data_IF_649115460054
#
_entry.id   IF_649115460054
#
_cell.length_a   1.000
_cell.length_b   1.000
_cell.length_c   1.000
_cell.angle_alpha   90.00
_cell.angle_beta   90.00
_cell.angle_gamma   90.00
#
_symmetry.space_group_name_H-M   'P 1'
#
loop_
_entity.id
_entity.type
_entity.pdbx_description
1 polymer ?
#
# COMPACT_ATOMS: atom_id res chain seq x y z
N UNK A 1 4.53 38.44 -39.40
CA UNK A 1 3.09 39.29 -39.14
C UNK A 1 1.90 38.19 -39.90
N UNK A 2 1.03 38.05 -39.38
CA UNK A 2 -0.32 38.97 -38.01
C UNK A 2 -0.19 38.13 -37.11
N UNK A 3 -0.63 38.94 -36.14
CA UNK A 3 -1.27 39.03 -34.59
C UNK A 3 -2.37 37.90 -34.43
N UNK A 4 -2.25 37.41 -33.78
CA UNK A 4 -3.71 36.87 -32.75
C UNK A 4 -3.37 37.54 -31.61
N UNK A 5 -4.37 38.20 -31.01
CA UNK A 5 -4.41 38.68 -29.72
C UNK A 5 -5.02 37.35 -28.72
N UNK A 6 -4.83 38.17 -27.25
CA UNK A 6 -5.61 37.87 -26.19
C UNK A 6 -7.20 37.52 -26.17
N UNK A 7 -7.23 36.33 -25.11
CA UNK A 7 -8.03 35.97 -24.49
C UNK A 7 -8.25 35.51 -22.66
N UNK A 8 -8.35 36.40 -22.04
CA UNK A 8 -8.11 36.26 -20.43
C UNK A 8 -9.73 36.59 -20.27
N UNK A 9 -10.59 35.62 -19.04
CA UNK A 9 -11.04 36.50 -18.74
C UNK A 9 -10.74 37.08 -17.19
N UNK A 10 -11.80 38.36 -17.07
CA UNK A 10 -11.50 38.45 -15.57
C UNK A 10 -12.15 38.24 -14.61
N UNK A 11 -11.69 37.85 -13.53
CA UNK A 11 -12.42 37.83 -12.38
C UNK A 11 -11.70 38.80 -11.23
N UNK A 12 -13.40 39.46 -11.04
CA UNK A 12 -12.99 40.21 -9.83
C UNK A 12 -12.95 40.32 -8.19
N UNK A 13 -12.29 41.14 -7.38
CA UNK A 13 -11.83 40.77 -6.15
C UNK A 13 -13.22 40.73 -5.59
N UNK A 14 -13.39 39.97 -4.09
CA UNK A 14 -13.71 39.95 -2.92
C UNK A 14 -12.28 40.22 -2.22
N UNK A 15 -13.14 41.40 -1.35
CA UNK A 15 -12.27 41.97 -0.16
C UNK A 15 -12.44 41.44 1.04
N UNK A 16 -11.22 41.44 1.70
CA UNK A 16 -10.62 41.28 3.13
C UNK A 16 -11.35 41.74 3.97
N UNK A 17 -12.03 41.61 4.76
CA UNK A 17 -12.12 42.18 6.30
C UNK A 17 -11.45 41.38 7.12
N UNK A 18 -10.34 41.85 7.47
CA UNK A 18 -9.56 42.12 8.89
C UNK A 18 -10.30 42.72 9.64
N UNK A 19 -10.54 42.11 11.23
CA UNK A 19 -11.39 42.78 11.80
C UNK A 19 -10.33 42.45 13.25
N UNK A 20 -9.27 43.51 13.64
CA UNK A 20 -8.66 43.67 14.48
C UNK A 20 -9.17 43.63 16.00
N UNK A 21 -9.17 42.54 16.93
CA UNK A 21 -9.85 42.91 18.16
C UNK A 21 -8.33 43.06 19.36
N UNK A 22 -7.76 44.36 20.20
CA UNK A 22 -7.61 44.74 21.17
C UNK A 22 -8.42 44.79 22.09
N UNK A 23 -7.44 43.73 23.00
CA UNK A 23 -8.31 43.76 24.79
C UNK A 23 -7.64 43.41 26.19
N UNK A 24 -6.91 43.88 27.05
CA UNK A 24 -6.38 43.93 28.20
C UNK A 24 -7.29 42.93 28.91
N UNK A 25 -6.67 42.28 30.35
CA UNK A 25 -7.42 41.54 30.92
C UNK A 25 -6.52 40.69 31.81
N UNK A 26 -5.65 41.50 32.63
CA UNK A 26 -4.89 40.20 33.74
C UNK A 26 -5.98 39.96 35.05
N UNK A 27 -5.77 38.86 35.24
CA UNK A 27 -6.00 38.17 36.48
C UNK A 27 -5.79 36.99 36.87
N UNK A 28 -4.73 37.01 37.60
CA UNK A 28 -4.10 35.98 38.64
C UNK A 28 -5.52 35.13 39.43
N UNK A 29 -5.65 33.84 39.32
CA UNK A 29 -6.03 33.64 40.73
C UNK A 29 -5.31 32.20 41.34
N UNK A 30 -5.10 32.48 42.50
CA UNK A 30 -4.31 31.32 43.10
C UNK A 30 -5.16 29.85 42.98
N UNK A 31 -4.47 29.17 43.19
CA UNK A 31 -5.48 27.32 42.98
C UNK A 31 -4.22 26.91 44.21
N UNK A 32 -5.17 26.85 45.72
CA UNK A 32 -5.00 25.58 47.06
C UNK A 32 -4.76 24.03 46.54
N UNK A 33 -3.94 23.74 47.02
CA UNK A 33 -3.59 22.39 46.79
C UNK A 33 -5.07 21.36 47.75
N UNK A 34 -5.69 20.77 46.89
CA UNK A 34 -6.41 19.34 47.54
C UNK A 34 -5.88 18.41 47.38
N UNK A 35 -5.92 17.60 48.59
CA UNK A 35 -5.60 16.17 48.69
C UNK A 35 -5.96 14.82 47.78
N UNK A 36 -5.14 13.98 48.03
CA UNK A 36 -5.18 12.62 47.62
C UNK A 36 -6.06 11.85 48.28
N UNK A 37 -7.16 11.78 47.57
CA UNK A 37 -7.72 9.95 47.96
C UNK A 37 -8.23 9.03 46.42
N UNK A 38 -7.46 8.02 46.33
CA UNK A 38 -7.74 6.98 45.59
C UNK A 38 -8.46 6.50 44.82
N UNK A 39 -8.73 7.05 43.59
CA UNK A 39 -9.79 6.51 42.56
C UNK A 39 -9.30 5.86 41.65
N UNK A 40 -9.54 4.49 41.03
CA UNK A 40 -9.08 3.78 39.61
C UNK A 40 -9.90 4.83 38.98
N UNK A 41 -8.84 5.74 37.57
CA UNK A 41 -9.25 5.93 36.55
C UNK A 41 -9.66 5.44 36.13
N UNK A 42 -11.26 5.20 35.58
CA UNK A 42 -11.49 4.53 33.79
C UNK A 42 -11.28 5.79 33.36
N UNK A 43 -11.13 5.08 32.15
CA UNK A 43 -10.39 6.17 30.87
C UNK A 43 -12.10 6.17 30.35
N UNK A 44 -12.21 7.21 30.93
CA UNK A 44 -13.72 8.00 29.86
C UNK A 44 -13.86 9.64 29.73
N UNK A 45 -13.11 9.80 28.60
CA UNK A 45 -12.84 10.77 28.10
C UNK A 45 -12.66 11.19 26.45
N UNK A 46 -13.66 10.75 25.62
CA UNK A 46 -13.52 11.05 24.55
C UNK A 46 -15.21 10.62 23.94
N UNK A 47 -16.31 10.48 24.74
CA UNK A 47 -17.67 10.52 24.24
C UNK A 47 -19.00 11.75 25.31
N UNK A 48 -18.40 12.60 24.47
CA UNK A 48 -19.33 13.52 25.33
C UNK A 48 -19.60 14.69 24.06
N UNK A 49 -20.31 13.78 23.26
CA UNK A 49 -21.24 14.47 22.67
C UNK A 49 -22.53 13.76 22.38
N UNK A 50 -23.52 13.73 23.16
CA UNK A 50 -24.70 13.42 22.80
C UNK A 50 -25.42 13.40 21.22
N UNK A 51 -25.38 12.64 20.48
CA UNK A 51 -25.79 12.48 18.86
C UNK A 51 -27.27 11.96 19.22
N UNK A 52 -28.02 12.34 19.60
CA UNK A 52 -29.34 11.44 19.23
C UNK A 52 -29.63 11.34 18.20
N UNK A 53 -29.77 9.88 17.99
CA UNK A 53 -30.24 8.98 16.61
C UNK A 53 -28.79 8.18 16.49
N UNK A 54 -28.91 6.39 16.23
CA UNK A 54 -28.59 5.53 15.91
C UNK A 54 -27.20 5.68 15.85
N UNK A 55 -26.67 5.04 17.05
CA UNK A 55 -25.03 5.05 17.00
C UNK A 55 -24.49 4.31 15.80
N UNK A 56 -23.73 5.11 15.30
CA UNK A 56 -23.03 5.05 13.73
C UNK A 56 -21.69 4.71 14.30
N UNK A 57 -21.22 3.06 13.99
CA UNK A 57 -20.49 2.09 14.21
C UNK A 57 -19.46 2.95 13.68
N UNK A 58 -18.08 3.07 13.46
CA UNK A 58 -17.24 3.12 12.67
C UNK A 58 -16.78 2.21 11.82
N UNK A 59 -16.25 2.77 10.49
CA UNK A 59 -15.47 1.88 10.05
C UNK A 59 -14.15 1.66 10.48
N UNK A 60 -13.88 0.61 10.65
CA UNK A 60 -12.17 -0.05 10.77
C UNK A 60 -11.39 -0.50 9.46
N UNK A 61 -10.04 0.74 9.71
CA UNK A 61 -9.03 0.31 8.66
C UNK A 61 -8.39 -0.49 8.94
N UNK A 62 -8.00 -1.98 8.73
CA UNK A 62 -7.26 -2.73 9.04
C UNK A 62 -5.90 -2.69 8.04
N UNK A 63 -4.44 -2.18 9.08
CA UNK A 63 -3.52 -1.52 8.43
C UNK A 63 -3.42 -0.27 8.59
N UNK A 64 -2.31 0.31 8.66
CA UNK A 64 -1.84 2.15 8.51
C UNK A 64 -0.65 2.13 7.65
N UNK A 65 -0.70 1.24 6.93
CA UNK A 65 0.55 1.75 5.31
C UNK A 65 -0.33 2.70 4.88
N UNK A 66 0.34 2.97 3.17
CA UNK A 66 -0.31 4.10 2.47
C UNK A 66 -1.51 3.89 2.14
N UNK A 67 -2.08 3.07 1.97
CA UNK A 67 -3.71 2.72 1.58
C UNK A 67 -4.26 3.26 2.95
N UNK A 68 -3.72 2.70 3.92
CA UNK A 68 -5.10 2.46 5.41
C UNK A 68 -4.94 4.08 5.72
N UNK A 69 -3.89 4.94 5.31
CA UNK A 69 -3.57 6.38 6.12
C UNK A 69 -4.81 6.72 5.19
N UNK A 70 -4.29 6.70 3.44
CA UNK A 70 -5.26 7.50 2.84
C UNK A 70 -6.63 7.54 2.54
N UNK A 71 -6.86 5.94 2.96
CA UNK A 71 -8.46 5.87 3.00
C UNK A 71 -9.17 6.13 4.23
N UNK A 72 -8.31 6.61 5.77
CA UNK A 72 -9.07 6.43 6.30
C UNK A 72 -8.83 8.33 6.49
N UNK A 73 -8.09 9.62 5.91
CA UNK A 73 -8.06 10.80 5.89
C UNK A 73 -9.46 11.08 4.88
N UNK A 74 -9.63 10.40 3.95
CA UNK A 74 -10.89 10.48 2.80
C UNK A 74 -11.97 9.85 3.19
N UNK A 75 -12.03 9.09 4.15
CA UNK A 75 -13.58 8.78 5.25
C UNK A 75 -13.58 9.86 6.38
N UNK A 76 -12.28 10.60 7.25
CA UNK A 76 -12.85 11.54 8.09
C UNK A 76 -13.00 13.07 7.56
N UNK A 77 -12.48 13.09 6.38
CA UNK A 77 -12.21 14.72 5.25
C UNK A 77 -14.01 14.42 5.38
N UNK A 78 -14.69 13.10 5.37
CA UNK A 78 -16.40 13.33 4.93
C UNK A 78 -17.30 13.43 5.97
N UNK A 79 -16.42 12.88 7.72
CA UNK A 79 -17.56 13.29 8.63
C UNK A 79 -17.44 11.42 8.81
N UNK A 80 -17.25 10.63 8.26
CA UNK A 80 -17.58 9.15 8.47
C UNK A 80 -16.12 8.54 9.81
N UNK A 81 -16.46 7.98 10.53
CA UNK A 81 -16.17 7.66 12.00
C UNK A 81 -15.63 6.54 11.26
N UNK A 82 -13.78 6.39 11.52
CA UNK A 82 -13.21 5.74 11.82
C UNK A 82 -11.92 5.23 12.27
N UNK A 83 -12.04 4.50 12.15
CA UNK A 83 -10.58 3.52 13.61
C UNK A 83 -9.44 3.09 12.31
N UNK A 84 -8.41 3.17 12.99
CA UNK A 84 -6.98 2.31 12.00
C UNK A 84 -6.28 1.47 13.26
N UNK A 85 -6.25 0.23 12.51
CA UNK A 85 -5.48 -0.67 13.34
C UNK A 85 -3.77 -0.95 12.73
N UNK A 86 -2.85 -0.99 13.67
CA UNK A 86 -1.80 -1.55 13.07
C UNK A 86 -0.85 -0.44 12.96
N UNK A 87 0.77 -0.48 13.34
CA UNK A 87 1.65 0.16 13.05
C UNK A 87 2.06 0.87 11.53
N UNK A 88 1.97 2.35 12.12
CA UNK A 88 2.67 2.83 10.81
C UNK A 88 3.68 2.54 9.98
N UNK A 89 3.67 2.71 8.78
CA UNK A 89 4.49 2.13 7.72
C UNK A 89 5.42 0.95 7.67
N UNK A 90 5.00 0.16 8.94
CA UNK A 90 5.72 -1.16 9.27
C UNK A 90 6.27 -1.93 8.75
N UNK A 91 5.42 -2.47 7.55
CA UNK A 91 6.23 -3.13 6.40
C UNK A 91 7.19 -2.13 5.33
N UNK A 92 7.24 -1.15 5.43
CA UNK A 92 8.20 -0.28 4.49
C UNK A 92 9.20 -0.13 5.87
N UNK A 93 9.07 -0.25 6.96
CA UNK A 93 9.78 0.10 8.23
C UNK A 93 11.25 -1.23 7.83
N UNK A 94 10.48 -2.40 7.93
CA UNK A 94 10.68 -3.95 7.87
C UNK A 94 11.85 -4.03 6.74
N UNK A 95 11.12 -3.27 5.69
CA UNK A 95 12.18 -3.82 4.56
C UNK A 95 13.64 -3.34 4.54
N UNK A 96 14.68 -4.16 3.65
CA UNK A 96 16.30 -4.18 3.85
C UNK A 96 17.17 -2.73 3.99
N UNK A 97 17.99 -2.51 4.77
CA UNK A 97 18.58 -1.20 4.95
C UNK A 97 19.27 -0.81 3.48
N UNK A 98 19.57 0.17 2.75
CA UNK A 98 20.01 0.91 2.15
C UNK A 98 18.90 0.62 0.40
N UNK A 99 17.73 -0.29 0.50
CA UNK A 99 16.68 0.38 -0.14
C UNK A 99 16.17 1.92 -0.78
N UNK A 100 16.20 1.55 -2.36
CA UNK A 100 15.73 3.22 -2.60
C UNK A 100 14.00 2.36 -3.44
N UNK A 101 13.48 3.43 -3.34
CA UNK A 101 12.07 3.30 -4.26
C UNK A 101 12.21 3.13 -5.71
N UNK A 102 11.48 2.09 -6.28
CA UNK A 102 11.64 1.63 -7.68
C UNK A 102 10.75 3.18 -8.42
N UNK A 103 9.40 3.14 -7.82
CA UNK A 103 8.89 4.23 -8.23
C UNK A 103 9.53 5.57 -8.40
N UNK A 104 9.26 6.95 -9.33
CA UNK A 104 9.35 7.96 -9.41
C UNK A 104 8.52 9.09 -8.61
N UNK A 105 9.89 10.04 -8.05
CA UNK A 105 9.00 11.20 -6.92
C UNK A 105 7.54 11.24 -7.38
N UNK A 106 6.94 11.64 -8.35
CA UNK A 106 5.36 12.18 -8.07
C UNK A 106 4.78 10.93 -8.04
N UNK A 107 4.93 9.66 -8.24
CA UNK A 107 4.42 8.30 -8.24
C UNK A 107 4.24 7.77 -6.84
N UNK A 108 5.11 8.32 -6.21
CA UNK A 108 5.70 7.91 -4.72
C UNK A 108 4.67 8.96 -3.30
N UNK A 109 3.85 9.75 -4.04
CA UNK A 109 2.72 10.59 -2.61
C UNK A 109 1.98 9.56 -2.01
N UNK A 110 1.49 9.75 -0.94
CA UNK A 110 0.66 8.98 -0.32
C UNK A 110 -1.14 10.32 -0.60
N UNK A 111 -1.34 9.89 -0.98
CA UNK A 111 -2.67 11.09 -1.31
C UNK A 111 -3.53 11.23 -0.20
N UNK A 112 -3.75 12.52 0.31
CA UNK A 112 -5.02 13.05 1.04
C UNK A 112 -6.25 13.80 0.51
N UNK A 113 -7.07 13.78 1.26
CA UNK A 113 -8.50 14.80 0.64
C UNK A 113 -7.94 16.25 -0.15
N UNK A 114 -7.00 16.68 0.01
CA UNK A 114 -6.57 18.52 -0.11
C UNK A 114 -5.62 18.13 -0.93
N UNK A 115 -5.06 17.27 -1.35
CA UNK A 115 -3.68 16.74 -1.63
C UNK A 115 -2.16 18.09 -1.15
N UNK A 116 -2.44 18.20 0.57
CA UNK A 116 -1.57 18.96 1.32
C UNK A 116 -0.58 18.17 1.31
N UNK A 117 -0.52 16.67 1.65
CA UNK A 117 0.42 16.33 2.20
C UNK A 117 1.08 15.02 1.43
N UNK A 118 1.50 16.09 0.49
CA UNK A 118 2.49 15.00 -0.82
C UNK A 118 4.17 15.60 -0.29
N UNK A 119 4.95 14.58 -1.10
CA UNK A 119 6.20 14.84 -1.03
C UNK A 119 6.76 16.19 -1.72
N UNK A 120 6.18 16.64 -2.19
CA UNK A 120 6.80 17.88 -2.12
C UNK A 120 6.52 18.90 -1.13
N UNK A 121 5.50 19.31 -0.58
CA UNK A 121 4.87 19.69 0.75
C UNK A 121 5.97 19.26 1.58
N UNK A 122 6.06 17.81 2.04
CA UNK A 122 6.74 17.37 3.10
C UNK A 122 8.65 18.08 3.04
N UNK A 123 8.76 18.37 1.45
CA UNK A 123 10.47 18.54 1.38
C UNK A 123 10.04 19.96 1.73
N UNK A 124 9.18 20.63 1.08
CA UNK A 124 8.98 22.89 1.75
C UNK A 124 8.96 22.84 3.52
N UNK A 125 8.48 21.76 4.03
CA UNK A 125 8.05 22.02 5.31
C UNK A 125 9.59 21.70 6.18
N UNK A 126 9.95 20.60 5.96
CA UNK A 126 10.54 20.11 6.84
C UNK A 126 12.04 20.14 6.52
N UNK A 127 12.11 20.93 5.13
CA UNK A 127 13.36 21.59 4.42
C UNK A 127 14.71 19.93 4.89
N UNK A 128 13.50 18.57 4.35
CA UNK A 128 14.53 17.88 3.65
C UNK A 128 14.81 18.10 2.27
N UNK A 129 15.83 17.22 1.68
CA UNK A 129 16.49 17.39 0.49
C UNK A 129 15.96 16.54 -0.26
N UNK A 130 15.74 17.08 -1.56
CA UNK A 130 14.84 16.53 -2.72
C UNK A 130 15.97 15.34 -3.22
N UNK A 131 15.37 13.90 -2.96
CA UNK A 131 16.74 12.77 -3.69
C UNK A 131 15.76 11.86 -4.43
N UNK A 132 16.20 11.69 -5.81
CA UNK A 132 15.42 11.13 -6.84
C UNK A 132 16.86 9.37 -7.03
N UNK A 133 16.62 7.94 -6.70
CA UNK A 133 15.49 7.36 -6.28
C UNK A 133 15.10 7.89 -4.78
N UNK A 134 14.31 7.61 -4.32
CA UNK A 134 13.94 7.94 -2.52
C UNK A 134 14.10 6.86 -1.80
N UNK A 135 15.24 7.50 -0.99
CA UNK A 135 15.79 6.39 0.12
C UNK A 135 14.17 5.81 0.77
N UNK A 136 14.37 4.29 1.17
CA UNK A 136 13.28 3.72 1.71
C UNK A 136 13.02 4.18 3.50
N UNK A 137 14.12 4.55 4.35
CA UNK A 137 14.29 5.35 5.71
C UNK A 137 13.63 7.20 5.42
N UNK A 138 13.75 7.54 4.34
CA UNK A 138 12.89 9.03 4.01
C UNK A 138 11.41 8.83 3.41
N UNK A 139 10.82 7.36 2.75
CA UNK A 139 9.63 7.62 2.19
C UNK A 139 9.05 7.18 3.39
N UNK A 140 9.29 6.34 4.29
CA UNK A 140 8.69 5.62 5.71
C UNK A 140 8.43 6.83 6.89
N UNK A 141 9.44 7.90 6.90
CA UNK A 141 9.21 9.03 7.77
C UNK A 141 8.70 9.89 6.99
N UNK A 142 8.05 10.27 5.55
CA UNK A 142 7.31 10.94 5.08
C UNK A 142 6.10 10.30 5.49
N UNK A 143 5.71 8.76 4.99
CA UNK A 143 4.45 8.21 5.45
C UNK A 143 4.02 8.28 6.43
N UNK A 144 4.77 8.42 7.75
CA UNK A 144 4.60 8.86 9.41
C UNK A 144 4.41 10.64 9.72
N UNK A 145 5.06 11.05 8.62
CA UNK A 145 4.51 12.22 8.73
C UNK A 145 3.23 12.94 8.36
N UNK A 146 2.72 11.93 7.11
CA UNK A 146 1.25 12.20 6.20
C UNK A 146 0.37 11.27 7.33
N UNK A 147 0.59 10.28 8.48
CA UNK A 147 -0.20 9.81 8.70
C UNK A 147 -0.59 10.90 10.62
N UNK A 148 1.06 11.31 10.82
CA UNK A 148 0.70 12.25 12.03
C UNK A 148 -0.34 13.45 11.80
N UNK A 149 -0.33 13.98 10.54
CA UNK A 149 -1.26 15.39 10.01
C UNK A 149 -2.48 14.89 9.50
N UNK A 150 -2.59 13.55 9.14
CA UNK A 150 -4.30 13.23 8.65
C UNK A 150 -4.94 11.99 9.88
N UNK A 151 -4.17 11.72 10.59
CA UNK A 151 -4.69 9.60 10.85
C UNK A 151 -3.85 10.16 12.54
N UNK A 152 -3.74 11.06 13.12
CA UNK A 152 -2.92 10.97 14.23
C UNK A 152 -3.20 9.97 15.45
N UNK A 153 -4.24 9.49 15.54
CA UNK A 153 -4.61 8.33 16.28
C UNK A 153 -4.87 7.03 16.09
N UNK A 154 -3.88 6.90 14.93
CA UNK A 154 -3.88 5.24 14.76
C UNK A 154 -3.46 4.62 16.11
N UNK A 155 -4.30 3.52 16.24
CA UNK A 155 -3.86 2.41 17.23
C UNK A 155 -2.95 1.79 16.64
N UNK A 156 -1.74 1.40 17.43
CA UNK A 156 -1.08 0.28 16.88
C UNK A 156 -1.27 -0.73 16.94
N UNK A 157 -2.28 -1.63 17.70
CA UNK A 157 -2.77 -2.75 17.72
C UNK A 157 -2.76 -4.15 16.80
N UNK A 158 -2.67 -4.72 16.73
CA UNK A 158 -2.53 -5.49 15.68
C UNK A 158 -4.10 -6.27 15.49
N UNK A 159 -4.92 -6.43 14.18
CA UNK A 159 -6.29 -6.88 14.24
C UNK A 159 -5.59 -9.08 14.51
N UNK A 160 -6.29 -9.39 15.40
CA UNK A 160 -6.11 -10.43 15.11
C UNK A 160 -7.90 -11.63 14.41
N UNK A 161 -8.48 -10.83 14.30
CA UNK A 161 -9.59 -11.07 14.27
C UNK A 161 -10.60 -10.59 13.54
N UNK A 162 -11.88 -10.85 12.20
CA UNK A 162 -12.49 -10.31 11.81
C UNK A 162 -13.58 -10.91 11.36
N UNK A 163 -14.99 -10.85 12.26
CA UNK A 163 -16.05 -11.84 12.09
C UNK A 163 -17.87 -11.21 12.47
N UNK A 164 -18.38 -11.53 11.65
CA UNK A 164 -19.45 -11.15 11.80
C UNK A 164 -20.47 -11.37 12.80
N UNK A 165 -21.20 -10.25 12.92
CA UNK A 165 -21.60 -10.22 14.34
C UNK A 165 -23.16 -9.25 14.10
N UNK A 166 -24.32 -10.54 13.56
CA UNK A 166 -25.47 -9.72 12.91
C UNK A 166 -25.15 -9.16 11.81
N UNK A 167 -25.30 -7.89 11.55
CA UNK A 167 -25.16 -6.93 10.37
C UNK A 167 -24.08 -6.34 10.24
N UNK A 168 -22.99 -6.39 11.69
CA UNK A 168 -21.92 -5.39 11.62
C UNK A 168 -20.59 -6.40 11.81
N UNK A 169 -19.50 -6.29 11.91
CA UNK A 169 -18.19 -6.85 12.11
C UNK A 169 -17.75 -6.45 13.80
N UNK A 170 -17.32 -7.25 13.99
CA UNK A 170 -16.53 -7.84 15.28
C UNK A 170 -14.91 -7.58 14.34
N UNK A 171 -14.13 -6.51 15.53
CA UNK A 171 -13.08 -6.73 14.92
C UNK A 171 -11.71 -7.31 16.36
N UNK A 172 -11.37 -7.94 16.14
CA UNK A 172 -10.14 -8.96 17.24
C UNK A 172 -8.75 -8.20 17.32
N UNK A 173 -8.53 -7.70 18.44
CA UNK A 173 -6.76 -6.84 18.59
C UNK A 173 -6.00 -7.99 19.49
N UNK A 174 -4.64 -7.87 18.74
CA UNK A 174 -3.90 -8.49 19.99
C UNK A 174 -3.79 -8.58 21.24
N UNK A 175 -4.02 -7.06 21.98
CA UNK A 175 -4.21 -6.90 23.19
C UNK A 175 -5.30 -7.42 24.07
N UNK A 176 -6.16 -8.47 23.46
CA UNK A 176 -7.61 -8.54 23.97
C UNK A 176 -8.83 -7.47 24.07
N UNK A 177 -8.66 -6.78 23.45
CA UNK A 177 -9.40 -5.96 22.58
C UNK A 177 -10.92 -6.01 21.60
N UNK A 178 -11.68 -5.20 21.60
CA UNK A 178 -12.60 -5.69 20.33
C UNK A 178 -13.50 -4.86 19.77
N UNK A 179 -13.72 -4.58 18.78
CA UNK A 179 -14.23 -3.27 18.53
C UNK A 179 -15.41 -3.20 17.15
N UNK A 180 -16.97 -2.81 17.48
CA UNK A 180 -17.96 -3.42 16.57
C UNK A 180 -17.84 -2.41 15.40
N UNK A 181 -17.87 -2.48 14.04
CA UNK A 181 -17.85 -1.73 13.05
C UNK A 181 -18.59 -2.41 12.20
N UNK A 182 -19.13 -1.01 11.42
CA UNK A 182 -20.29 -1.05 10.31
C UNK A 182 -19.46 -1.70 9.05
N UNK A 183 -18.20 -1.21 8.99
CA UNK A 183 -17.26 -1.90 7.83
C UNK A 183 -16.16 -1.96 7.97
N UNK A 184 -15.40 -2.84 7.28
CA UNK A 184 -14.35 -2.99 6.93
C UNK A 184 -13.70 -2.94 6.43
N UNK A 185 -12.55 -2.20 6.32
CA UNK A 185 -11.03 -2.01 4.88
C UNK A 185 -10.03 -2.53 5.48
N UNK A 186 -9.55 -3.82 4.33
CA UNK A 186 -8.40 -4.37 4.49
C UNK A 186 -7.67 -3.93 3.61
N UNK A 187 -6.20 -3.53 4.55
CA UNK A 187 -5.08 -2.60 3.24
C UNK A 187 -4.13 -3.13 4.53
N UNK A 188 -3.81 -4.29 4.59
CA UNK A 188 -3.00 -5.05 5.49
C UNK A 188 -1.06 -5.15 4.36
N UNK A 189 -1.72 -4.75 3.03
CA UNK A 189 -0.24 -4.52 2.36
C UNK A 189 -0.11 -6.37 1.88
N UNK A 190 1.24 -6.33 1.47
CA UNK A 190 1.74 -7.74 1.17
C UNK A 190 2.62 -8.75 1.57
N UNK A 191 2.18 -8.13 2.61
CA UNK A 191 3.37 -8.92 3.76
C UNK A 191 3.45 -10.73 4.00
N UNK A 192 1.98 -10.61 4.06
CA UNK A 192 1.42 -12.36 4.16
C UNK A 192 1.20 -12.83 2.89
N UNK A 193 1.94 -12.30 1.79
CA UNK A 193 2.03 -12.56 0.01
C UNK A 193 3.03 -13.17 0.00
N UNK A 194 4.08 -13.51 0.82
CA UNK A 194 5.56 -13.69 0.35
C UNK A 194 5.40 -15.02 -0.07
N UNK A 195 5.79 -15.37 -1.64
CA UNK A 195 5.57 -16.64 -2.11
C UNK A 195 7.03 -17.47 -2.39
N UNK A 196 6.86 -17.98 -1.44
CA UNK A 196 8.30 -19.52 -1.51
C UNK A 196 7.91 -20.47 -2.02
N UNK A 197 8.87 -20.94 -3.26
CA UNK A 197 8.54 -22.28 -4.13
C UNK A 197 8.34 -23.87 -2.87
N UNK A 198 7.49 -24.16 -3.96
CA UNK A 198 6.67 -25.59 -3.05
C UNK A 198 8.33 -26.53 -2.77
N UNK A 199 9.16 -26.80 -3.75
CA UNK A 199 10.48 -27.49 -2.96
C UNK A 199 11.17 -26.40 -1.61
N UNK A 200 10.75 -25.09 -1.30
CA UNK A 200 11.41 -25.02 -0.22
C UNK A 200 10.61 -24.62 1.00
N UNK A 201 9.61 -25.05 1.28
CA UNK A 201 8.64 -24.99 1.94
C UNK A 201 8.92 -26.24 3.36
N UNK A 202 9.74 -27.29 2.97
CA UNK A 202 10.06 -28.51 3.85
C UNK A 202 11.33 -27.70 4.34
N UNK A 203 12.04 -27.20 3.68
CA UNK A 203 13.72 -26.55 4.02
C UNK A 203 13.77 -25.43 5.13
N UNK A 204 14.99 -26.07 6.14
CA UNK A 204 15.07 -25.31 7.54
C UNK A 204 15.18 -23.49 6.76
N UNK A 205 14.70 -23.04 8.17
CA UNK A 205 14.57 -21.26 7.36
C UNK A 205 16.21 -20.95 7.43
N UNK A 206 17.15 -21.56 8.47
CA UNK A 206 19.04 -21.32 8.10
C UNK A 206 19.36 -21.69 6.70
N UNK A 207 18.53 -22.58 6.51
CA UNK A 207 19.15 -22.42 4.55
C UNK A 207 18.61 -22.15 3.54
N UNK A 208 16.94 -21.85 3.41
CA UNK A 208 15.95 -21.41 2.73
C UNK A 208 15.37 -19.74 3.04
N UNK A 209 15.26 -19.04 3.05
CA UNK A 209 13.85 -17.74 3.34
C UNK A 209 13.64 -16.89 2.07
N UNK A 210 12.34 -16.31 2.63
CA UNK A 210 11.97 -15.17 1.15
C UNK A 210 13.08 -13.66 1.60
N UNK A 211 13.22 -12.88 0.41
CA UNK A 211 14.16 -12.04 0.61
C UNK A 211 13.20 -10.47 1.37
N UNK A 212 11.76 -10.64 1.93
CA UNK A 212 11.59 -9.69 2.87
C UNK A 212 12.14 -10.38 4.42
N UNK A 213 12.09 -11.63 5.09
CA UNK A 213 12.86 -11.78 5.69
C UNK A 213 14.12 -11.40 6.47
N UNK A 214 14.66 -10.17 5.82
CA UNK A 214 15.98 -10.00 5.71
C UNK A 214 16.22 -8.26 5.97
N UNK A 215 16.50 -7.85 7.19
CA UNK A 215 16.32 -6.10 6.83
C UNK A 215 18.06 -5.94 6.61
N UNK A 216 18.67 -7.00 7.25
CA UNK A 216 20.29 -6.95 7.18
C UNK A 216 20.92 -8.20 6.85
N UNK A 217 22.37 -7.83 6.03
CA UNK A 217 22.71 -9.08 5.32
C UNK A 217 24.33 -9.36 5.92
N UNK A 218 24.38 -8.82 7.08
CA UNK A 218 25.65 -9.33 7.69
C UNK A 218 26.22 -10.07 7.93
N UNK A 219 25.24 -11.15 8.51
CA UNK A 219 24.93 -12.34 9.02
C UNK A 219 25.54 -13.72 7.65
N UNK A 220 25.18 -12.59 5.97
CA UNK A 220 26.14 -13.61 5.18
C UNK A 220 27.36 -13.69 4.48
N UNK A 221 28.30 -12.48 5.60
CA UNK A 221 29.85 -12.60 4.85
C UNK A 221 30.06 -13.66 4.76
N UNK A 222 31.19 -13.85 4.20
CA UNK A 222 31.93 -15.14 3.85
C UNK A 222 30.83 -16.20 3.46
N UNK A 223 29.77 -16.31 3.04
CA UNK A 223 28.58 -17.45 2.73
C UNK A 223 28.83 -17.49 1.30
N UNK A 224 28.06 -18.41 0.78
CA UNK A 224 27.60 -19.03 -1.02
C UNK A 224 26.31 -18.86 -0.68
N UNK A 225 26.09 -17.47 -1.57
CA UNK A 225 24.34 -17.77 -1.44
C UNK A 225 23.99 -17.49 -2.80
N UNK A 226 22.85 -18.30 -3.06
CA UNK A 226 22.01 -17.99 -3.95
C UNK A 226 20.29 -17.11 -3.81
N UNK A 227 20.25 -16.77 -4.62
CA UNK A 227 19.30 -15.80 -5.20
C UNK A 227 18.09 -16.35 -6.04
N UNK A 228 17.10 -16.50 -6.20
CA UNK A 228 16.13 -16.89 -6.49
C UNK A 228 15.28 -15.65 -7.20
N UNK A 229 14.85 -15.58 -8.50
CA UNK A 229 14.11 -14.63 -8.93
C UNK A 229 15.22 -13.57 -9.91
N UNK A 230 14.33 -12.79 -11.21
CA UNK A 230 14.89 -11.30 -11.41
C UNK A 230 14.56 -10.41 -11.28
N UNK A 231 13.72 -10.44 -10.40
CA UNK A 231 12.91 -9.00 -10.11
C UNK A 231 13.19 -8.31 -8.97
N UNK A 232 13.09 -6.92 -8.79
CA UNK A 232 13.75 -6.01 -8.36
C UNK A 232 14.10 -6.47 -6.65
N UNK A 233 12.90 -7.72 -6.10
CA UNK A 233 13.52 -8.17 -4.75
C UNK A 233 14.99 -8.75 -5.24
N UNK A 234 15.04 -9.51 -6.10
CA UNK A 234 16.15 -10.84 -6.21
C UNK A 234 17.34 -9.81 -6.74
N UNK A 235 17.69 -9.26 -7.74
CA UNK A 235 18.36 -8.51 -7.69
C UNK A 235 19.22 -7.05 -6.68
N UNK A 236 18.08 -7.08 -5.83
CA UNK A 236 18.73 -6.21 -4.89
C UNK A 236 19.17 -6.62 -3.74
N UNK A 237 18.45 -7.86 -3.42
CA UNK A 237 19.23 -8.78 -2.08
C UNK A 237 20.49 -9.23 -2.98
N UNK A 238 20.85 -9.92 -3.79
CA UNK A 238 21.79 -10.00 -4.28
C UNK A 238 23.08 -9.22 -4.28
N UNK A 239 22.64 -7.76 -4.83
CA UNK A 239 23.52 -6.30 -4.14
C UNK A 239 23.80 -6.25 -3.16
N UNK A 240 22.97 -6.80 -2.24
CA UNK A 240 23.01 -6.50 -0.59
C UNK A 240 23.95 -7.37 -0.19
N UNK A 241 23.69 -8.75 -0.10
CA UNK A 241 24.90 -9.85 -0.69
C UNK A 241 26.33 -9.69 -0.51
N UNK A 242 26.21 -9.27 -1.78
CA UNK A 242 27.91 -9.29 -1.97
C UNK A 242 28.13 -7.53 -1.57
N UNK A 243 28.04 -6.78 -1.20
CA UNK A 243 28.19 -5.63 -0.54
C UNK A 243 28.47 -6.02 0.86
N UNK A 244 27.89 -7.00 1.39
CA UNK A 244 28.17 -7.44 2.92
C UNK A 244 29.27 -8.46 3.09
N UNK A 245 29.42 -8.70 1.93
CA UNK A 245 31.23 -9.83 1.79
C UNK A 245 30.51 -10.72 1.69
N UNK A 246 29.49 -11.61 1.00
CA UNK A 246 28.68 -13.30 0.80
C UNK A 246 30.32 -13.38 -0.06
N UNK A 247 30.87 -14.48 -0.01
CA UNK A 247 31.67 -15.36 -0.68
C UNK A 247 31.66 -15.72 -1.91
N UNK A 248 30.87 -15.73 -2.27
CA UNK A 248 29.90 -16.03 -3.59
C UNK A 248 28.24 -15.64 -3.53
N UNK A 249 28.01 -14.87 -5.02
CA UNK A 249 26.23 -14.84 -4.84
C UNK A 249 26.38 -15.04 -6.37
N UNK A 250 25.02 -15.79 -6.39
CA UNK A 250 24.36 -16.28 -7.96
C UNK A 250 23.03 -16.43 -7.72
N UNK A 251 22.91 -15.30 -8.88
CA UNK A 251 21.17 -15.41 -8.96
C UNK A 251 20.49 -16.38 -10.32
N UNK A 252 19.71 -16.96 -9.66
CA UNK A 252 19.29 -17.97 -10.57
C UNK A 252 17.84 -17.89 -10.90
N UNK A 253 17.70 -17.66 -12.16
CA UNK A 253 16.83 -16.99 -12.78
C UNK A 253 16.08 -17.35 -14.30
N UNK A 254 14.51 -17.70 -14.59
CA UNK A 254 14.13 -18.48 -15.79
C UNK A 254 14.36 -17.63 -17.05
N UNK A 255 15.23 -16.52 -16.88
CA UNK A 255 15.64 -15.74 -18.22
C UNK A 255 15.94 -14.18 -17.94
N UNK A 256 17.30 -13.75 -18.40
CA UNK A 256 17.88 -12.36 -18.53
C UNK A 256 17.48 -11.31 -17.86
N UNK A 257 17.92 -10.71 -16.25
CA UNK A 257 17.69 -9.73 -15.68
C UNK A 257 16.92 -8.82 -17.01
N UNK A 258 16.26 -8.33 -16.47
CA UNK A 258 15.67 -6.98 -17.44
C UNK A 258 15.61 -5.55 -16.38
N UNK A 259 16.69 -4.73 -16.88
CA UNK A 259 16.62 -3.30 -16.48
C UNK A 259 15.73 -2.42 -16.79
N UNK A 260 14.95 -1.90 -15.92
CA UNK A 260 13.67 -0.73 -16.52
C UNK A 260 14.64 0.27 -17.03
N UNK A 261 14.46 1.01 -18.14
CA UNK A 261 15.07 1.79 -19.18
C UNK A 261 13.90 3.11 -19.26
N UNK A 262 13.78 4.13 -18.69
CA UNK A 262 12.99 5.10 -19.47
C UNK A 262 13.56 6.65 -19.99
N UNK A 263 14.21 5.98 -21.04
CA UNK A 263 15.02 6.73 -21.91
C UNK A 263 14.42 7.96 -22.34
N UNK A 264 12.91 7.73 -22.49
CA UNK A 264 12.07 9.28 -22.90
C UNK A 264 11.52 9.92 -21.84
N UNK A 265 11.83 9.46 -21.08
CA UNK A 265 11.35 9.80 -18.98
C UNK A 265 12.32 10.85 -19.17
N UNK A 266 13.71 10.31 -19.13
CA UNK A 266 14.84 10.88 -18.75
C UNK A 266 15.25 11.96 -19.60
N UNK A 267 15.11 11.83 -21.12
CA UNK A 267 15.31 13.19 -22.05
C UNK A 267 14.16 14.34 -21.37
N UNK A 268 13.47 14.63 -20.80
CA UNK A 268 12.86 15.33 -20.22
C UNK A 268 11.85 16.00 -21.66
N UNK A 269 11.28 17.33 -21.57
CA UNK A 269 10.66 18.06 -22.42
C UNK A 269 8.97 17.50 -22.34
N UNK A 270 8.19 17.86 -23.83
CA UNK A 270 6.73 17.31 -23.60
C UNK A 270 6.74 15.97 -23.92
N UNK A 271 7.31 15.26 -24.70
CA UNK A 271 7.59 13.86 -24.75
C UNK A 271 7.64 13.22 -23.63
N UNK A 272 7.93 13.40 -22.31
CA UNK A 272 7.64 12.92 -21.07
C UNK A 272 6.14 12.82 -20.60
N UNK A 273 5.54 13.72 -20.96
CA UNK A 273 4.24 14.05 -20.66
C UNK A 273 3.02 13.59 -21.03
N UNK A 274 3.57 13.31 -22.57
CA UNK A 274 2.68 12.34 -23.53
C UNK A 274 2.76 10.74 -23.30
N UNK A 275 3.98 10.38 -23.12
CA UNK A 275 3.85 9.21 -22.98
C UNK A 275 4.20 8.29 -21.48
N UNK A 276 4.71 9.61 -20.45
CA UNK A 276 4.24 9.01 -18.84
C UNK A 276 3.37 9.61 -18.12
N UNK A 277 2.56 8.92 -17.60
CA UNK A 277 1.68 9.84 -16.64
C UNK A 277 2.24 10.07 -15.09
N UNK A 278 1.46 10.47 -14.29
CA UNK A 278 2.15 10.90 -13.27
C UNK A 278 2.52 9.70 -12.24
N UNK A 279 2.03 8.44 -12.53
CA UNK A 279 1.79 6.90 -11.84
C UNK A 279 3.08 6.62 -12.57
N UNK A 280 3.83 6.64 -13.96
CA UNK A 280 4.49 6.27 -14.07
C UNK A 280 4.90 4.36 -14.05
N UNK A 281 3.04 3.98 -13.75
CA UNK A 281 3.37 2.44 -14.15
C UNK A 281 3.23 1.98 -15.38
N UNK A 282 3.40 1.00 -15.74
CA UNK A 282 4.01 -0.08 -17.27
C UNK A 282 4.34 1.08 -18.28
N UNK A 283 4.50 0.57 -19.32
CA UNK A 283 5.28 0.80 -20.53
C UNK A 283 4.83 1.89 -21.07
N UNK A 284 5.17 2.84 -22.04
CA UNK A 284 4.81 3.89 -22.73
C UNK A 284 3.97 3.63 -23.57
N UNK A 285 2.65 4.47 -23.38
CA UNK A 285 1.30 4.57 -23.95
C UNK A 285 0.51 3.40 -23.17
N UNK A 286 0.85 2.69 -22.37
CA UNK A 286 -0.26 1.56 -21.82
C UNK A 286 -0.46 2.29 -20.57
N UNK A 287 0.15 2.97 -20.06
CA UNK A 287 0.80 3.50 -18.85
C UNK A 287 -0.56 4.76 -18.21
N UNK A 288 -1.33 5.00 -19.45
CA UNK A 288 -2.46 6.16 -19.13
C UNK A 288 -3.78 4.93 -19.13
N UNK A 289 -3.98 3.43 -19.73
CA UNK A 289 -4.63 3.13 -19.28
C UNK A 289 -4.81 2.71 -17.69
N UNK A 290 -3.36 2.19 -17.40
CA UNK A 290 -3.22 1.76 -16.15
C UNK A 290 -3.54 2.86 -14.73
N UNK A 291 -3.30 4.12 -15.64
CA UNK A 291 -3.24 5.05 -14.71
C UNK A 291 -5.36 5.74 -14.00
N UNK A 292 -5.65 4.90 -15.03
CA UNK A 292 -7.52 4.90 -14.81
C UNK A 292 -8.18 3.52 -14.29
N UNK A 293 -7.63 2.99 -13.04
CA UNK A 293 -8.29 1.97 -12.90
C UNK A 293 -10.00 2.04 -12.82
N UNK A 294 -10.66 3.11 -13.05
CA UNK A 294 -11.98 2.98 -13.40
C UNK A 294 -12.83 2.62 -14.86
N UNK A 295 -11.65 2.90 -15.69
CA UNK A 295 -11.26 2.33 -17.15
C UNK A 295 -11.26 0.95 -17.26
N UNK A 296 -9.94 0.67 -16.06
CA UNK A 296 -9.39 -0.42 -16.64
C UNK A 296 -10.29 -1.64 -16.28
N UNK A 297 -10.93 -1.20 -15.24
CA UNK A 297 -12.20 -2.07 -14.90
C UNK A 297 -13.14 -2.30 -15.87
N UNK A 298 -13.37 -1.64 -16.54
CA UNK A 298 -14.59 -2.50 -17.96
C UNK A 298 -13.85 -2.85 -18.53
N UNK A 299 -12.93 -3.05 -18.34
CA UNK A 299 -12.02 -3.71 -19.89
C UNK A 299 -11.97 -5.18 -19.56
N UNK A 300 -12.64 -5.94 -21.04
CA UNK A 300 -12.59 -7.11 -20.89
C UNK A 300 -11.26 -8.01 -19.86
N UNK A 301 -11.80 -9.14 -19.27
CA UNK A 301 -10.78 -10.03 -18.37
C UNK A 301 -9.73 -10.32 -19.24
N UNK A 302 -9.68 -10.84 -20.59
CA UNK A 302 -8.44 -11.24 -21.26
C UNK A 302 -7.69 -10.14 -21.62
N UNK A 303 -8.01 -8.73 -21.55
CA UNK A 303 -6.76 -7.46 -22.04
C UNK A 303 -6.69 -7.11 -20.66
N UNK A 304 -7.50 -7.33 -19.62
CA UNK A 304 -6.64 -6.94 -18.27
C UNK A 304 -5.53 -7.69 -17.91
N UNK A 305 -5.77 -9.00 -18.22
CA UNK A 305 -4.69 -10.27 -17.75
C UNK A 305 -3.70 -9.95 -18.61
N UNK A 306 -3.65 -9.15 -19.92
CA UNK A 306 -2.53 -8.89 -20.87
C UNK A 306 -2.08 -8.09 -20.35
N UNK A 307 -2.62 -7.16 -20.09
CA UNK A 307 -2.46 -5.63 -19.67
C UNK A 307 -1.21 -5.42 -18.01
N UNK A 308 -1.77 -6.57 -17.37
CA UNK A 308 -1.66 -6.56 -16.45
C UNK A 308 -0.16 -7.78 -16.16
N UNK A 309 0.17 -8.90 -16.81
CA UNK A 309 1.25 -9.40 -17.63
C UNK A 309 2.35 -8.65 -17.78
N UNK A 310 2.14 -7.42 -18.55
CA UNK A 310 3.01 -6.79 -19.51
C UNK A 310 3.75 -5.86 -18.59
N UNK A 311 2.71 -5.21 -17.94
CA UNK A 311 2.83 -3.90 -16.46
C UNK A 311 3.68 -4.76 -15.26
N UNK A 312 3.26 -6.01 -15.09
CA UNK A 312 3.82 -6.61 -13.93
C UNK A 312 5.46 -7.32 -14.07
N UNK A 313 6.03 -7.71 -14.99
CA UNK A 313 6.72 -8.14 -15.31
C UNK A 313 7.89 -7.90 -14.46
N UNK A 314 8.48 -8.63 -14.31
CA UNK A 314 10.09 -8.76 -13.24
C UNK A 314 10.98 -7.83 -13.74
N UNK A 315 11.66 -6.91 -12.78
CA UNK A 315 12.91 -6.01 -13.99
C UNK A 315 13.10 -5.48 -12.27
N UNK A 316 14.46 -5.17 -12.81
CA UNK A 316 15.51 -4.69 -11.75
C UNK A 316 15.42 -2.83 -12.29
N UNK A 317 15.22 -2.10 -11.00
CA UNK A 317 15.61 -0.78 -11.29
C UNK A 317 17.04 -0.36 -11.84
N UNK A 318 16.93 0.63 -12.75
CA UNK A 318 18.36 0.66 -13.22
C UNK A 318 19.35 1.18 -12.94
N UNK A 319 19.65 1.27 -11.86
CA UNK A 319 20.18 1.86 -10.74
C UNK A 319 21.10 0.87 -9.81
N UNK A 320 20.12 0.03 -9.58
CA UNK A 320 20.77 -1.41 -9.62
C UNK A 320 22.04 -2.08 -10.56
N UNK A 321 22.00 -1.39 -11.34
CA UNK A 321 22.46 -2.30 -12.63
C UNK A 321 24.48 -2.57 -12.45
N UNK A 322 24.78 -1.43 -11.89
CA UNK A 322 26.15 -1.00 -11.64
C UNK A 322 26.80 -1.79 -10.37
N UNK A 323 25.61 -2.47 -9.34
CA UNK A 323 25.78 -2.92 -8.38
C UNK A 323 25.58 -4.22 -8.63
N UNK A 324 25.19 -5.12 -9.90
CA UNK A 324 24.89 -6.49 -10.08
C UNK A 324 25.72 -6.84 -11.10
N UNK A 325 25.90 -6.43 -12.21
CA UNK A 325 26.58 -6.67 -13.64
C UNK A 325 28.23 -6.18 -13.15
N UNK A 326 28.68 -7.53 -13.52
CA UNK A 326 29.78 -7.59 -13.22
C UNK A 326 30.39 -8.53 -12.12
N UNK A 327 29.59 -7.94 -10.63
CA UNK A 327 29.86 -8.26 -9.74
C UNK A 327 29.27 -9.51 -9.15
N UNK A 328 27.80 -10.31 -9.50
CA UNK A 328 27.27 -11.07 -8.87
C UNK A 328 27.22 -12.15 -10.21
N UNK A 329 27.35 -13.30 -9.64
CA UNK A 329 26.90 -14.45 -10.55
C UNK A 329 25.68 -14.28 -11.22
N UNK A 330 25.38 -14.94 -12.73
CA UNK A 330 23.82 -14.58 -13.01
C UNK A 330 23.65 -16.34 -13.80
N UNK A 331 23.24 -16.94 -13.51
CA UNK A 331 22.27 -18.14 -14.30
C UNK A 331 20.93 -17.86 -14.79
N UNK A 332 20.68 -17.81 -15.90
CA UNK A 332 19.64 -16.78 -16.74
C UNK A 332 19.46 -18.50 -17.92
N UNK A 333 18.22 -18.63 -17.57
CA UNK A 333 17.47 -19.61 -18.30
C UNK A 333 17.73 -20.85 -17.67
N UNK A 334 17.58 -21.12 -16.37
CA UNK A 334 17.71 -22.39 -15.44
C UNK A 334 16.88 -21.81 -14.41
N UNK A 335 15.95 -22.84 -13.69
CA UNK A 335 15.09 -22.80 -12.32
C UNK A 335 15.48 -23.53 -11.61
N UNK A 336 15.51 -23.88 -10.12
CA UNK A 336 15.38 -25.23 -9.12
C UNK A 336 14.76 -26.12 -9.77
N UNK A 337 15.31 -27.22 -9.77
CA UNK A 337 14.61 -28.43 -10.39
C UNK A 337 14.06 -28.99 -8.50
N UNK A 338 15.40 -29.28 -7.63
CA UNK A 338 15.22 -29.46 -6.10
C UNK A 338 15.94 -28.91 -5.28
N UNK A 339 15.99 -29.19 -4.40
CA UNK A 339 16.88 -28.51 -3.00
C UNK A 339 16.52 -29.36 -2.06
N UNK A 340 18.04 -29.76 -1.46
CA UNK A 340 18.13 -30.68 -0.16
C UNK A 340 19.42 -30.57 0.55
N UNK A 341 18.71 -30.00 1.89
CA UNK A 341 19.86 -30.25 3.00
C UNK A 341 21.24 -31.28 2.74
N UNK A 342 22.37 -30.44 3.39
CA UNK A 342 23.33 -31.34 3.42
C UNK A 342 24.75 -31.13 4.13
N UNK A 343 24.14 -31.64 5.33
CA UNK A 343 24.78 -30.53 6.65
C UNK A 343 24.14 -29.64 6.89
N UNK A 344 25.33 -27.92 6.95
CA UNK A 344 25.07 -26.65 7.25
C UNK A 344 24.83 -26.34 5.77
N UNK A 345 24.64 -27.06 4.63
CA UNK A 345 24.37 -26.46 3.46
C UNK A 345 23.10 -27.14 2.82
N UNK A 346 23.15 -26.39 1.67
CA UNK A 346 22.29 -27.02 0.74
C UNK A 346 22.75 -27.30 -0.82
N UNK A 347 22.25 -28.71 -0.94
CA UNK A 347 22.83 -28.88 -2.67
C UNK A 347 20.98 -28.98 -3.39
N UNK A 348 21.48 -27.70 -4.16
CA UNK A 348 20.43 -27.10 -5.12
C UNK A 348 21.01 -27.49 -6.34
N UNK A 349 20.09 -28.48 -7.18
CA UNK A 349 20.31 -28.87 -8.50
C UNK A 349 18.99 -28.07 -9.34
N UNK A 350 19.70 -27.44 -10.33
CA UNK A 350 18.88 -26.78 -11.71
C UNK A 350 18.32 -27.87 -12.55
N UNK A 351 17.33 -26.95 -13.54
CA UNK A 351 16.35 -27.70 -14.25
C UNK A 351 17.75 -28.34 -15.73
N UNK A 352 18.47 -27.63 -15.95
CA UNK A 352 19.61 -27.86 -16.51
C UNK A 352 20.04 -29.47 -16.45
N UNK A 353 20.32 -29.72 -15.14
CA UNK A 353 20.93 -31.11 -14.01
C UNK A 353 22.10 -30.56 -13.78
N UNK A 354 22.65 -29.44 -13.85
CA UNK A 354 23.86 -28.67 -13.21
C UNK A 354 23.49 -28.78 -11.64
N UNK A 355 24.32 -28.80 -10.79
CA UNK A 355 24.07 -28.57 -9.03
C UNK A 355 24.95 -27.46 -8.93
N UNK A 356 24.41 -26.84 -7.37
CA UNK A 356 24.98 -25.72 -6.36
C UNK A 356 25.21 -26.03 -5.31
N UNK A 357 26.41 -25.78 -4.60
CA UNK A 357 25.87 -26.09 -3.19
C UNK A 357 26.71 -24.84 -2.37
N UNK A 358 25.39 -24.56 -1.77
CA UNK A 358 25.10 -22.96 -0.77
C UNK A 358 25.01 -22.95 0.34
N UNK A 359 25.29 -22.43 1.07
CA UNK A 359 25.20 -21.84 2.51
C UNK A 359 23.94 -21.35 2.74
N UNK A 360 23.06 -20.63 1.84
CA UNK A 360 21.79 -19.65 1.70
C UNK A 360 20.97 -20.31 0.47
N UNK A 361 19.58 -20.37 0.27
CA UNK A 361 19.25 -19.15 -0.17
C UNK A 361 18.02 -18.67 -0.50
N UNK A 362 18.10 -17.33 -1.04
CA UNK A 362 16.86 -16.29 -0.92
C UNK A 362 15.76 -16.43 -2.31
N UNK A 363 14.31 -16.68 -1.76
CA UNK A 363 13.26 -16.70 -2.77
C UNK A 363 13.32 -15.30 -3.20
N UNK A 364 13.65 -14.52 -3.81
CA UNK A 364 13.49 -13.39 -4.58
C UNK A 364 11.85 -13.76 -5.76
N UNK A 365 11.40 -14.34 -5.14
CA UNK A 365 10.21 -15.03 -6.12
C UNK A 365 8.39 -14.63 -6.33
N UNK A 366 8.67 -13.13 -5.50
CA UNK A 366 7.95 -12.32 -5.02
C UNK A 366 6.61 -12.76 -4.45
N UNK A 367 5.20 -11.94 -4.64
CA UNK A 367 4.19 -12.33 -3.40
C UNK A 367 3.10 -12.63 -4.46
N UNK A 368 2.22 -13.37 -3.60
CA UNK A 368 1.02 -13.97 -3.98
C UNK A 368 -0.43 -13.91 -3.36
N UNK A 369 -1.04 -12.51 -3.79
CA UNK A 369 -2.17 -11.97 -3.09
C UNK A 369 -3.16 -13.14 -2.91
N UNK A 370 -3.59 -13.88 -1.81
CA UNK A 370 -4.50 -14.28 -1.82
C UNK A 370 -5.53 -14.02 -0.49
N UNK A 371 -6.92 -14.71 -0.56
CA UNK A 371 -7.91 -14.24 0.16
C UNK A 371 -7.87 -15.02 1.53
N UNK A 372 -7.47 -16.37 0.88
CA UNK A 372 -6.87 -17.74 1.92
C UNK A 372 -5.80 -17.33 2.71
N UNK A 373 -5.20 -16.67 2.49
CA UNK A 373 -3.95 -16.17 3.11
C UNK A 373 -4.56 -15.76 4.34
N UNK A 374 -5.21 -14.54 4.45
CA UNK A 374 -6.02 -13.61 5.38
C UNK A 374 -6.75 -14.62 6.65
N UNK A 375 -5.48 -15.02 7.37
CA UNK A 375 -6.48 -15.75 8.51
C UNK A 375 -6.89 -15.28 9.56
N UNK A 376 -7.40 -13.94 9.49
CA UNK A 376 -7.38 -13.20 10.97
C UNK A 376 -8.68 -12.98 10.23
N UNK A 377 -9.15 -13.24 8.98
CA UNK A 377 -11.12 -12.96 8.43
C UNK A 377 -11.51 -14.45 9.25
N UNK A 378 -12.62 -14.78 9.63
CA UNK A 378 -13.22 -15.93 9.86
C UNK A 378 -13.61 -16.37 8.94
N UNK A 379 -13.47 -17.48 8.68
CA UNK A 379 -13.53 -18.88 7.62
C UNK A 379 -15.06 -18.74 7.04
N UNK A 380 -16.18 -18.90 7.36
CA UNK A 380 -17.66 -18.29 7.08
C UNK A 380 -17.54 -16.98 6.22
N UNK A 381 -16.55 -16.23 6.47
CA UNK A 381 -16.59 -14.76 5.73
C UNK A 381 -15.80 -15.09 4.37
N UNK A 382 -14.95 -15.94 4.38
CA UNK A 382 -13.52 -15.89 3.35
C UNK A 382 -14.16 -17.21 2.61
N UNK A 383 -15.15 -17.65 3.14
CA UNK A 383 -15.61 -18.70 1.38
C UNK A 383 -16.72 -18.04 1.36
N UNK A 384 -17.52 -16.60 1.63
CA UNK A 384 -18.43 -16.17 1.03
C UNK A 384 -17.82 -14.95 0.10
N UNK A 385 -16.69 -14.77 0.07
CA UNK A 385 -15.98 -14.26 -0.75
C UNK A 385 -15.62 -14.38 -2.07
N UNK A 386 -16.14 -14.20 -3.47
CA UNK A 386 -15.63 -14.24 -4.40
C UNK A 386 -14.61 -14.09 -5.28
N UNK A 387 -13.91 -15.05 -5.57
CA UNK A 387 -12.47 -14.63 -6.50
C UNK A 387 -12.52 -15.28 -7.34
N UNK A 388 -11.28 -15.12 -8.15
CA UNK A 388 -10.76 -14.99 -9.04
C UNK A 388 -9.07 -15.29 -8.89
N UNK A 389 -8.21 -16.54 -9.19
CA UNK A 389 -7.06 -16.91 -9.04
C UNK A 389 -6.92 -16.84 -7.49
N UNK A 390 -7.23 -16.70 -6.60
CA UNK A 390 -7.08 -16.44 -4.77
C UNK A 390 -7.57 -14.83 -4.78
N UNK A 391 -7.51 -13.84 -5.93
CA UNK A 391 -7.74 -12.36 -5.49
C UNK A 391 -9.21 -12.49 -5.33
N UNK A 392 -10.13 -11.39 -4.52
CA UNK A 392 -11.10 -10.97 -4.59
C UNK A 392 -11.96 -9.74 -5.44
N UNK A 393 -13.46 -10.73 -6.05
CA UNK A 393 -14.48 -10.19 -7.04
C UNK A 393 -14.68 -9.09 -6.40
N UNK A 394 -14.21 -7.64 -6.75
CA UNK A 394 -14.76 -6.36 -6.30
C UNK A 394 -15.64 -5.67 -7.07
N UNK A 395 -16.69 -4.78 -6.50
CA UNK A 395 -17.88 -3.70 -7.03
C UNK A 395 -16.82 -2.46 -7.34
N UNK A 396 -17.34 -1.50 -8.04
CA UNK A 396 -16.42 -0.51 -8.39
C UNK A 396 -16.17 0.56 -7.05
N UNK A 397 -16.94 -0.01 -6.03
CA UNK A 397 -16.77 1.07 -4.35
C UNK A 397 -15.36 0.20 -4.03
N UNK A 398 -14.61 -1.01 -4.42
CA UNK A 398 -13.84 -1.96 -3.62
C UNK A 398 -14.40 -2.33 -2.54
N UNK A 399 -15.67 -2.96 -2.46
CA UNK A 399 -16.33 -3.81 -2.01
C UNK A 399 -16.41 -5.33 -2.49
N UNK A 400 -16.58 -6.08 -1.48
CA UNK A 400 -16.60 -7.79 -2.18
C UNK A 400 -17.90 -8.06 -2.02
N UNK A 401 -18.04 -9.88 -2.57
CA UNK A 401 -19.20 -9.80 -2.23
C UNK A 401 -19.72 -10.23 -0.99
N UNK A 402 -19.25 -9.73 0.18
CA UNK A 402 -19.50 -9.98 1.34
C UNK A 402 -19.97 -7.57 1.96
N UNK A 403 -21.18 -7.99 1.66
CA UNK A 403 -21.55 -6.78 2.22
C UNK A 403 -20.60 -5.78 3.46
N UNK A 404 -19.85 -4.58 3.04
CA UNK A 404 -19.03 -3.75 3.98
C UNK A 404 -17.87 -4.41 4.30
N UNK A 405 -17.41 -5.30 3.28
CA UNK A 405 -16.18 -5.85 3.67
C UNK A 405 -15.24 -4.94 2.34
N UNK A 406 -14.79 -4.64 2.21
CA UNK A 406 -13.72 -3.60 1.54
C UNK A 406 -12.05 -4.33 1.17
N UNK A 407 -11.68 -4.07 -0.02
CA UNK A 407 -10.18 -4.60 -0.36
C UNK A 407 -9.29 -3.86 -1.09
N UNK A 408 -7.68 -3.35 -0.06
CA UNK A 408 -7.12 -1.85 -1.36
C UNK A 408 -5.72 -2.80 -1.08
N UNK A 409 -5.58 -1.82 -1.84
CA UNK A 409 -3.63 -2.39 -2.59
C UNK A 409 -3.61 -3.75 -3.70
N UNK A 410 -2.76 -4.40 -3.57
CA UNK A 410 -2.30 -5.01 -4.48
C UNK A 410 -2.80 -6.24 -4.49
N UNK A 411 -4.28 -6.82 -3.11
CA UNK A 411 -5.49 -7.61 -3.40
C UNK A 411 -6.46 -7.90 -4.80
N UNK A 412 -6.67 -5.93 -4.50
CA UNK A 412 -7.29 -5.68 -5.67
C UNK A 412 -6.81 -5.73 -7.42
N UNK A 413 -5.79 -6.20 -7.21
CA UNK A 413 -5.46 -5.47 -8.78
C UNK A 413 -6.62 -6.40 -10.03
N UNK A 414 -7.01 -7.46 -9.57
CA UNK A 414 -8.03 -8.14 -10.60
C UNK A 414 -8.94 -7.49 -11.38
N UNK A 415 -9.36 -6.48 -10.11
CA UNK A 415 -10.54 -5.45 -10.65
C UNK A 415 -9.99 -4.18 -10.90
N UNK A 416 -8.83 -3.59 -10.47
CA UNK A 416 -8.76 -2.40 -10.64
C UNK A 416 -7.02 -2.07 -11.56
N UNK A 417 -6.63 -3.01 -11.53
CA UNK A 417 -5.05 -3.19 -12.27
C UNK A 417 -4.02 -2.96 -11.42
N UNK A 418 -2.80 -2.63 -12.15
CA UNK A 418 -1.47 -3.19 -11.58
C UNK A 418 -1.42 -1.43 -10.64
N UNK A 419 -1.74 -0.16 -11.11
CA UNK A 419 -1.60 0.83 -10.26
C UNK A 419 -2.05 0.32 -8.71
N UNK A 420 -2.88 -0.67 -8.49
CA UNK A 420 -3.38 -0.91 -6.90
C UNK A 420 -2.17 -1.68 -6.18
N UNK A 421 -0.98 -1.73 -6.79
CA UNK A 421 0.02 -2.30 -6.43
C UNK A 421 1.13 -1.44 -5.81
N UNK A 422 0.91 -0.21 -6.31
CA UNK A 422 1.78 0.94 -6.11
C UNK A 422 1.10 2.32 -5.23
N UNK A 423 1.89 2.98 -4.52
CA UNK A 423 1.63 4.55 -3.76
C UNK A 423 0.52 4.83 -4.21
N UNK A 424 0.99 5.01 -5.85
CA UNK A 424 0.42 5.92 -6.78
C UNK A 424 -1.24 5.88 -6.44
N UNK A 425 -1.54 4.62 -5.99
CA UNK A 425 -3.11 3.97 -6.65
C UNK A 425 -3.47 4.28 -4.93
N UNK A 426 -3.22 4.66 -4.39
CA UNK A 426 -4.05 5.16 -2.75
C UNK A 426 -5.50 6.05 -2.63
N UNK A 427 -5.02 7.20 -3.58
CA UNK A 427 -6.50 8.08 -3.78
C UNK A 427 -7.36 7.65 -4.58
N UNK A 428 -6.81 6.82 -5.81
CA UNK A 428 -8.55 6.20 -6.35
C UNK A 428 -9.02 5.32 -5.79
N UNK A 429 -8.30 4.31 -4.48
CA UNK A 429 -9.01 3.37 -3.62
C UNK A 429 -9.89 4.39 -2.55
N UNK A 430 -9.47 5.15 -1.90
CA UNK A 430 -9.56 6.06 -1.47
C UNK A 430 -10.62 6.72 -1.46
N UNK A 431 -11.25 7.45 -2.67
CA UNK A 431 -12.32 7.84 -3.11
C UNK A 431 -13.39 7.15 -3.29
N UNK A 432 -13.31 5.84 -4.11
CA UNK A 432 -14.09 5.29 -4.52
C UNK A 432 -14.43 4.59 -3.14
N UNK A 433 -14.33 4.15 -1.96
CA UNK A 433 -14.39 3.52 -0.66
C UNK A 433 -15.13 4.72 -0.31
N UNK A 434 -14.82 6.04 0.11
CA UNK A 434 -15.38 7.21 0.62
C UNK A 434 -16.80 7.72 0.30
N UNK A 435 -16.69 7.74 -1.26
CA UNK A 435 -17.93 7.85 -2.13
C UNK A 435 -19.07 6.61 -1.59
N UNK A 436 -18.89 5.42 -1.83
CA UNK A 436 -19.67 4.28 -1.51
C UNK A 436 -20.17 4.26 -0.01
N UNK A 437 -19.39 4.71 0.61
CA UNK A 437 -19.62 4.57 2.28
C UNK A 437 -20.64 5.72 2.61
N UNK A 438 -20.24 6.89 1.94
CA UNK A 438 -20.98 8.39 2.20
C UNK A 438 -22.33 8.19 1.74
N UNK A 439 -22.99 7.07 0.57
CA UNK A 439 -24.11 7.24 -0.16
C UNK A 439 -24.66 6.19 0.86
N UNK A 440 -23.95 5.32 1.75
CA UNK A 440 -24.62 3.71 2.37
C UNK A 440 -25.21 4.71 3.69
N UNK A 441 -24.79 5.70 4.02
CA UNK A 441 -25.08 6.36 5.37
C UNK A 441 -26.24 7.71 4.34
N UNK A 442 -26.66 7.51 3.65
CA UNK A 442 -28.22 8.70 3.62
C UNK A 442 -29.01 7.84 3.28
N UNK A 443 -30.43 7.65 4.25
CA UNK A 443 -31.73 7.65 3.98
C UNK A 443 -32.02 7.24 2.94
N UNK A 444 -32.99 5.91 1.96
CA UNK A 444 -33.53 6.09 0.57
C UNK A 444 -34.13 7.19 0.83
N UNK A 445 -34.55 8.35 0.14
CA UNK A 445 -35.19 9.00 -0.22
C UNK A 445 -36.34 7.87 -0.80
N UNK A 446 -37.47 7.49 0.44
CA UNK A 446 -38.97 7.35 0.01
C UNK A 446 -38.84 7.66 -1.24
N UNK A 447 -39.14 7.06 -2.37
CA UNK A 447 -40.38 7.41 -3.94
C UNK A 447 -41.56 8.07 -3.14
N UNK A 448 -41.51 9.59 -3.68
CA UNK A 448 -42.41 10.13 -3.65
C UNK A 448 -44.10 9.47 -4.18
N UNK A 449 -44.74 8.86 -3.85
CA UNK A 449 -46.04 7.78 -4.21
C UNK A 449 -47.04 8.98 -4.31
N UNK A 450 -47.07 10.04 -4.08
CA UNK A 450 -48.05 11.47 -4.23
C UNK A 450 -48.08 12.08 -5.52
N UNK A 451 -47.61 11.06 -6.53
CA UNK A 451 -47.88 12.04 -7.81
C UNK A 451 -48.72 10.94 -9.11
N UNK A 452 -49.93 10.53 -8.30
CA UNK A 452 -51.05 9.62 -8.81
C UNK A 452 -52.40 10.26 -8.62
N UNK A 453 -52.37 11.42 -9.16
CA UNK A 453 -53.83 12.14 -8.79
C UNK A 453 -54.35 11.70 -10.29
N UNK A 454 -55.63 11.17 -10.32
CA UNK A 454 -56.59 10.56 -11.69
C UNK A 454 -57.01 11.73 -12.14
N UNK A 455 -56.58 12.15 -13.29
CA UNK A 455 -57.51 13.09 -14.15
C UNK A 455 -58.85 12.76 -14.21
N UNK A 456 -59.84 12.89 -13.72
CA UNK A 456 -61.30 12.72 -14.35
C UNK A 456 -61.37 13.93 -15.08
N UNK A 457 -62.55 13.36 -16.46
CA UNK A 457 -62.75 13.98 -17.51
C UNK A 457 -62.98 13.02 -18.83
#
# INVERSE_FOLDING_TARGET
>A
MPNVRHWLPRFRGVAMFVQTVRGHGTAEREVSPVSSRGGRLRATAWWGMEFDTVRQYPVAVVGAGPYGISVAAHLRSRGIPTVVFGKPMAFWDSMPNGMFLKSVWSASSIADPQSLYNLDRYVATTGYKHQEPVPLPDFVEYGRWVQRNTVPDVDPAIVTGVARDGQWFRVELDDGRSVTASAVVIATGIHDYAHLPAFAHDLPPSLASHTQEHKEFSKFAGKRVAVLGRGQSAVQTAAFLHEAGAAHVEVIAHGPIIWIQRKLYEKGGVAKHIFYTSSDVGPPGLNWIIHFPSFYYLLPEELRAKIDHRATRPAGAKWLRNRVEGLVSVTAGAEVAKAHPRGDALEVTLTDGTTREVDHMFAGTGYRPDVERLTFIDPNIRERISRVAGLPVLDTGYQSSVPGLFFVGAIAAYNFGPLTRFVAGTGVAARHITRRLARSGQPEATPDTDRLTPVRG
#
